data_IF_118682375530
#
_entry.id   IF_118682375530
#
_cell.length_a   1.000
_cell.length_b   1.000
_cell.length_c   1.000
_cell.angle_alpha   90.00
_cell.angle_beta   90.00
_cell.angle_gamma   90.00
#
_symmetry.space_group_name_H-M   'P 1'
#
loop_
_entity.id
_entity.type
_entity.pdbx_description
1 polymer ?
#
# COMPACT_ATOMS: atom_id res chain seq x y z
N UNK A 1 42.34 3.89 -32.00
CA UNK A 1 41.48 4.82 -32.00
C UNK A 1 39.71 4.59 -31.74
N UNK A 2 39.28 3.17 -32.29
CA UNK A 2 37.98 2.58 -31.97
C UNK A 2 38.27 1.75 -30.38
N UNK A 3 39.01 1.50 -30.04
CA UNK A 3 39.16 0.70 -29.12
C UNK A 3 39.27 1.11 -27.41
N UNK A 4 38.82 3.29 -27.48
CA UNK A 4 38.76 3.82 -26.71
C UNK A 4 37.33 4.71 -26.15
N UNK A 5 36.54 4.96 -27.34
CA UNK A 5 35.25 4.59 -27.72
C UNK A 5 34.46 4.18 -27.20
N UNK A 6 34.77 2.87 -27.26
CA UNK A 6 33.91 1.48 -26.21
C UNK A 6 33.97 1.35 -24.63
N UNK A 7 34.97 2.03 -24.36
CA UNK A 7 35.03 1.83 -22.80
C UNK A 7 34.07 2.92 -22.33
N UNK A 8 33.76 4.06 -22.71
CA UNK A 8 32.57 4.93 -21.83
C UNK A 8 30.91 4.61 -22.20
N UNK A 9 31.16 3.84 -23.51
CA UNK A 9 29.71 3.29 -23.87
C UNK A 9 29.36 2.40 -22.88
N UNK A 10 30.17 0.96 -23.10
CA UNK A 10 29.95 0.55 -21.82
C UNK A 10 29.33 1.09 -20.58
N UNK A 11 30.55 1.87 -20.12
CA UNK A 11 30.00 2.76 -18.51
C UNK A 11 28.85 2.96 -18.38
N UNK A 12 28.50 3.57 -20.04
CA UNK A 12 27.39 4.51 -19.43
C UNK A 12 26.14 3.55 -19.63
N UNK A 13 26.10 2.13 -20.56
CA UNK A 13 25.28 0.96 -20.19
C UNK A 13 24.96 0.97 -18.60
N UNK A 14 25.97 0.89 -18.02
CA UNK A 14 25.69 -0.15 -16.61
C UNK A 14 24.89 1.32 -15.89
N UNK A 15 25.58 2.43 -15.97
CA UNK A 15 24.87 3.33 -15.13
C UNK A 15 23.62 3.20 -14.83
N UNK A 16 23.17 2.87 -16.21
CA UNK A 16 21.61 3.28 -16.37
C UNK A 16 21.08 2.10 -15.69
N UNK A 17 21.24 0.82 -16.11
CA UNK A 17 20.97 -0.03 -15.07
C UNK A 17 20.83 -0.47 -13.62
N UNK A 18 21.68 -0.19 -13.06
CA UNK A 18 21.71 0.54 -11.47
C UNK A 18 20.45 1.73 -11.16
N UNK A 19 20.40 2.22 -12.33
CA UNK A 19 19.49 3.56 -11.66
C UNK A 19 18.00 3.29 -11.91
N UNK A 20 17.77 2.57 -12.95
CA UNK A 20 16.12 1.70 -12.58
C UNK A 20 16.05 1.21 -11.75
N UNK A 21 16.88 0.08 -11.20
CA UNK A 21 16.63 -0.58 -9.80
C UNK A 21 15.88 0.20 -8.77
N UNK A 22 16.75 1.27 -8.40
CA UNK A 22 16.65 1.97 -7.22
C UNK A 22 15.92 2.76 -7.45
N UNK A 23 15.43 3.19 -8.58
CA UNK A 23 14.25 3.95 -8.51
C UNK A 23 12.78 3.33 -8.37
N UNK A 24 12.34 2.20 -8.64
CA UNK A 24 11.24 1.01 -8.34
C UNK A 24 11.35 1.05 -7.08
N UNK A 25 12.31 1.07 -6.37
CA UNK A 25 12.80 0.58 -4.53
C UNK A 25 12.11 2.02 -4.47
N UNK A 26 12.67 2.55 -4.36
CA UNK A 26 12.51 4.42 -3.93
C UNK A 26 11.31 4.67 -4.34
N UNK A 27 10.64 4.43 -5.92
CA UNK A 27 9.23 4.78 -5.49
C UNK A 27 8.06 3.85 -4.76
N UNK A 28 8.29 2.93 -4.87
CA UNK A 28 7.47 1.65 -3.48
C UNK A 28 7.65 2.35 -2.36
N UNK A 29 8.71 2.68 -1.67
CA UNK A 29 9.13 3.30 -0.46
C UNK A 29 8.42 4.59 -0.19
N UNK A 30 8.50 5.48 -1.02
CA UNK A 30 8.44 6.56 -0.49
C UNK A 30 6.65 7.49 -1.66
N UNK A 31 6.55 7.37 -2.56
CA UNK A 31 5.05 7.93 -2.87
C UNK A 31 3.72 6.93 -3.16
N UNK A 32 4.23 5.24 -2.48
CA UNK A 32 3.30 4.27 -2.63
C UNK A 32 2.57 4.32 -4.08
N UNK A 33 3.19 2.98 -4.78
CA UNK A 33 1.94 2.73 -5.78
C UNK A 33 0.86 2.21 -5.67
N UNK A 34 -0.47 2.68 -5.89
CA UNK A 34 -1.38 1.98 -6.13
C UNK A 34 -1.79 0.92 -6.39
N UNK A 35 -2.14 -0.23 -6.67
CA UNK A 35 -2.81 -1.04 -7.39
C UNK A 35 -4.15 -1.16 -7.03
N UNK A 36 -4.95 -1.33 -8.40
CA UNK A 36 -6.56 -1.14 -8.15
C UNK A 36 -7.28 -2.05 -9.12
N UNK A 37 -7.06 -3.01 -8.70
CA UNK A 37 -7.91 -4.71 -8.93
C UNK A 37 -9.39 -5.28 -8.39
N UNK A 38 -10.12 -5.20 -9.18
CA UNK A 38 -11.27 -5.20 -8.80
C UNK A 38 -12.16 -4.94 -7.60
N UNK A 39 -12.11 -3.38 -7.71
CA UNK A 39 -12.95 -3.18 -6.61
C UNK A 39 -11.69 -2.33 -5.54
N UNK A 40 -10.71 -3.39 -5.29
CA UNK A 40 -9.66 -2.93 -4.11
C UNK A 40 -8.72 -2.25 -4.40
N UNK A 41 -8.15 -1.64 -3.77
CA UNK A 41 -6.68 -0.56 -3.55
C UNK A 41 -5.88 -1.11 -2.61
N UNK A 42 -4.86 -1.39 -3.43
CA UNK A 42 -3.77 -1.97 -2.78
C UNK A 42 -2.33 -0.93 -2.71
N UNK A 43 -1.62 -1.17 -1.42
CA UNK A 43 -0.15 -0.66 -1.17
C UNK A 43 0.69 -0.98 -0.86
N UNK A 44 1.82 -0.99 -0.66
CA UNK A 44 2.62 -1.21 0.47
C UNK A 44 3.62 0.33 1.00
N UNK A 45 3.69 -0.69 2.32
CA UNK A 45 3.82 0.51 3.39
C UNK A 45 5.27 -0.17 4.45
N UNK A 46 6.07 0.46 4.11
CA UNK A 46 7.27 -0.04 4.93
C UNK A 46 7.15 0.33 6.40
N UNK A 47 6.54 -0.45 7.08
CA UNK A 47 5.84 -0.78 8.45
C UNK A 47 5.87 -2.10 9.02
N UNK A 48 5.70 -2.82 10.04
CA UNK A 48 5.70 -3.65 10.57
C UNK A 48 4.43 -3.93 10.79
N UNK A 49 4.23 -5.26 10.50
CA UNK A 49 2.70 -5.79 10.08
C UNK A 49 1.89 -5.28 11.54
N UNK A 50 2.08 -5.44 12.63
CA UNK A 50 1.33 -4.92 13.81
C UNK A 50 1.45 -3.46 14.00
N UNK A 51 2.22 -2.94 13.85
CA UNK A 51 2.36 -1.18 13.56
C UNK A 51 1.03 -0.90 12.49
N UNK A 52 1.02 -1.37 11.61
CA UNK A 52 -0.15 -1.10 10.36
C UNK A 52 -1.42 -1.56 10.39
N UNK A 53 -1.81 -2.76 11.13
CA UNK A 53 -2.78 -2.99 11.73
C UNK A 53 -3.58 -1.91 12.81
N UNK A 54 -2.52 -0.96 13.62
CA UNK A 54 -3.08 -0.64 14.38
C UNK A 54 -3.51 0.51 13.74
N UNK A 55 -2.52 1.37 12.92
CA UNK A 55 -2.62 2.45 11.93
C UNK A 55 -4.41 2.34 11.26
N UNK A 56 -4.12 1.08 10.97
CA UNK A 56 -5.58 0.61 9.66
C UNK A 56 -7.17 0.67 10.79
N UNK A 57 -6.92 0.30 12.21
CA UNK A 57 -7.96 0.40 13.18
C UNK A 57 -8.35 1.67 13.52
N UNK A 58 -7.32 2.81 13.75
CA UNK A 58 -7.12 4.07 14.22
C UNK A 58 -7.52 4.69 13.19
N UNK A 59 -7.15 4.44 11.83
CA UNK A 59 -7.89 5.72 11.17
C UNK A 59 -9.12 5.15 10.54
N UNK A 60 -9.81 3.87 10.77
CA UNK A 60 -11.39 3.51 10.32
C UNK A 60 -11.73 3.99 11.34
N UNK A 61 -11.51 4.31 12.43
CA UNK A 61 -12.17 4.86 13.83
C UNK A 61 -12.18 6.75 13.23
N UNK A 62 -11.45 6.96 13.20
CA UNK A 62 -10.99 8.03 13.04
C UNK A 62 -11.79 8.89 11.81
N UNK A 63 -12.33 8.32 10.95
CA UNK A 63 -13.11 8.65 9.61
C UNK A 63 -14.39 7.65 9.99
N UNK A 64 -14.82 7.45 11.04
CA UNK A 64 -15.72 6.99 12.10
C UNK A 64 -16.78 5.85 11.05
N UNK A 65 -15.95 4.93 10.73
CA UNK A 65 -16.39 3.57 10.06
C UNK A 65 -16.01 2.77 10.33
N UNK A 66 -17.25 2.13 11.46
CA UNK A 66 -17.71 1.23 12.39
C UNK A 66 -17.29 0.10 11.79
N UNK A 67 -16.24 -0.61 12.65
CA UNK A 67 -16.17 -1.77 12.42
C UNK A 67 -16.61 -3.37 13.10
N UNK A 68 -16.78 -4.02 12.28
CA UNK A 68 -18.24 -5.18 12.57
C UNK A 68 -17.69 -6.43 12.81
N UNK A 69 -16.33 -6.61 12.18
CA UNK A 69 -15.17 -8.04 12.59
C UNK A 69 -13.63 -7.82 11.93
N UNK A 70 -13.00 -8.67 13.21
CA UNK A 70 -11.86 -8.37 12.44
C UNK A 70 -11.62 -9.94 12.95
N UNK A 71 -10.94 -10.48 12.14
CA UNK A 71 -9.94 -11.82 11.61
C UNK A 71 -8.31 -11.40 11.34
N UNK A 72 -7.85 -12.47 12.12
CA UNK A 72 -5.98 -12.38 11.92
C UNK A 72 -5.80 -13.86 12.56
N UNK A 73 -4.55 -14.08 11.17
CA UNK A 73 -3.98 -15.08 11.30
C UNK A 73 -2.30 -15.38 12.09
N UNK A 74 -2.67 -14.07 12.89
CA UNK A 74 -0.70 -13.71 12.18
C UNK A 74 -0.21 -12.72 11.31
N UNK A 75 0.00 -13.44 10.33
CA UNK A 75 0.36 -12.97 9.02
C UNK A 75 -0.58 -11.96 7.98
N UNK A 76 -2.17 -12.39 8.41
CA UNK A 76 -3.04 -11.78 7.47
C UNK A 76 -3.83 -11.19 8.75
N UNK A 77 -4.60 -9.95 8.33
CA UNK A 77 -5.81 -9.42 8.86
C UNK A 77 -6.64 -8.87 8.22
N UNK A 78 -8.06 -9.24 8.18
CA UNK A 78 -9.39 -8.83 7.67
C UNK A 78 -10.14 -8.18 8.71
N UNK A 79 -10.12 -6.87 8.29
CA UNK A 79 -11.28 -5.89 9.15
C UNK A 79 -12.21 -5.81 8.22
N UNK A 80 -13.52 -5.76 8.41
CA UNK A 80 -14.90 -5.68 8.29
C UNK A 80 -15.38 -4.72 8.69
N UNK A 81 -15.42 -3.73 7.77
CA UNK A 81 -16.14 -1.85 8.76
C UNK A 81 -17.70 -1.85 7.63
N UNK A 82 -18.30 -1.12 8.44
CA UNK A 82 -19.63 -0.30 7.47
C UNK A 82 -19.38 1.07 7.84
N UNK A 83 -19.53 2.25 6.90
CA UNK A 83 -19.66 3.38 6.36
C UNK A 83 -20.94 3.95 7.57
N UNK A 84 -21.01 4.92 7.93
CA UNK A 84 -22.05 6.04 8.81
C UNK A 84 -23.52 6.01 7.11
N UNK A 85 -23.23 5.55 6.14
CA UNK A 85 -24.41 5.30 5.62
C UNK A 85 -24.81 4.07 4.73
N UNK A 86 -24.50 2.72 5.72
CA UNK A 86 -24.74 1.67 5.68
C UNK A 86 -23.35 0.70 4.50
N UNK A 87 -22.63 1.84 3.62
CA UNK A 87 -21.35 1.04 2.43
C UNK A 87 -20.39 0.27 3.17
N UNK A 88 -20.46 -1.07 3.04
CA UNK A 88 -19.47 -1.55 3.30
C UNK A 88 -18.23 -1.35 3.22
N UNK A 89 -16.77 -1.92 3.88
CA UNK A 89 -15.48 -1.49 3.88
C UNK A 89 -14.98 -2.80 3.94
N UNK A 90 -13.93 -2.88 3.68
CA UNK A 90 -12.53 -4.09 3.77
C UNK A 90 -11.68 -3.59 3.47
N UNK A 91 -10.89 -3.95 4.78
CA UNK A 91 -9.06 -3.67 4.72
C UNK A 91 -8.80 -5.17 5.14
N UNK A 92 -7.76 -5.54 4.28
CA UNK A 92 -6.85 -6.16 4.32
C UNK A 92 -5.66 -5.87 4.50
N UNK A 93 -4.72 -7.04 5.58
CA UNK A 93 -3.81 -6.78 5.97
C UNK A 93 -2.38 -8.12 5.82
N UNK A 94 -1.49 -7.26 4.90
CA UNK A 94 -1.27 -9.03 4.65
C UNK A 94 0.33 -8.56 4.99
N UNK A 95 1.31 -9.52 5.69
CA UNK A 95 2.48 -9.26 6.39
C UNK A 95 3.68 -9.82 4.56
N UNK A 96 4.59 -9.15 3.78
CA UNK A 96 4.88 -9.14 3.07
C UNK A 96 6.24 -9.31 3.51
N UNK A 97 7.11 -8.40 4.43
CA UNK A 97 7.98 -9.04 4.37
C UNK A 97 8.28 -8.43 6.28
N UNK A 98 8.77 -8.47 6.84
CA UNK A 98 8.97 -7.77 8.35
C UNK A 98 8.52 -6.87 8.85
N UNK A 99 9.09 -5.90 7.32
CA UNK A 99 9.19 -4.52 7.84
C UNK A 99 8.29 -3.56 6.43
N UNK A 100 7.54 -4.65 5.79
CA UNK A 100 6.99 -4.17 4.90
C UNK A 100 5.03 -4.82 4.86
N UNK A 101 4.25 -4.45 4.52
CA UNK A 101 3.15 -4.78 4.92
C UNK A 101 2.07 -4.11 4.11
N UNK A 102 1.43 -4.96 2.77
CA UNK A 102 0.79 -4.53 1.98
C UNK A 102 -0.59 -4.57 2.67
N UNK A 103 -1.43 -3.46 2.81
CA UNK A 103 -2.44 -2.92 3.11
C UNK A 103 -3.72 -3.02 1.52
N UNK A 104 -4.83 -3.58 1.61
CA UNK A 104 -5.63 -3.61 0.89
C UNK A 104 -6.80 -3.37 0.85
N UNK A 105 -7.29 -1.80 0.63
CA UNK A 105 -8.89 -1.14 0.98
C UNK A 105 -9.73 -2.13 -0.25
N UNK A 106 -10.94 -2.15 0.14
CA UNK A 106 -12.52 -2.26 -0.55
C UNK A 106 -13.73 -1.41 -0.53
N UNK A 107 -14.28 -0.80 -0.96
CA UNK A 107 -15.59 0.29 -0.11
C UNK A 107 -15.83 -0.10 -1.39
N UNK A 108 -17.21 -0.53 -1.18
CA UNK A 108 -18.35 -0.14 -1.89
C UNK A 108 -18.92 -1.90 -1.68
N UNK A 109 -20.12 -1.35 -2.88
CA UNK A 109 -20.88 -3.16 -3.06
C UNK A 109 -20.39 -3.49 -4.30
N UNK A 110 -20.60 -4.90 -4.50
CA UNK A 110 -20.16 -5.50 -5.69
C UNK A 110 -20.69 -5.20 -7.04
N UNK A 111 -19.81 -4.16 -7.43
CA UNK A 111 -19.62 -3.73 -9.12
C UNK A 111 -19.95 -2.28 -8.92
N UNK A 112 -20.46 -1.69 -7.40
CA UNK A 112 -19.86 -0.11 -7.00
C UNK A 112 -19.17 0.02 -6.36
N UNK A 113 -17.85 -0.08 -6.60
CA UNK A 113 -16.88 0.63 -5.88
C UNK A 113 -16.73 2.16 -5.56
N UNK A 114 -16.02 2.57 -4.46
CA UNK A 114 -15.95 3.91 -4.21
C UNK A 114 -14.49 3.62 -4.00
N UNK A 115 -13.70 4.66 -4.88
CA UNK A 115 -12.10 4.59 -4.90
C UNK A 115 -11.89 5.15 -4.02
N UNK A 116 -12.53 6.63 -4.10
CA UNK A 116 -12.10 7.44 -3.44
C UNK A 116 -12.11 7.36 -2.20
N UNK A 117 -12.51 6.59 -1.20
CA UNK A 117 -13.02 6.38 -0.04
C UNK A 117 -11.71 5.63 -0.24
N UNK A 118 -11.31 4.65 -0.72
CA UNK A 118 -10.09 3.29 -0.46
C UNK A 118 -8.86 4.37 -0.40
N UNK A 119 -8.89 5.42 -1.54
CA UNK A 119 -7.68 6.23 -1.41
C UNK A 119 -7.52 6.95 -0.15
N UNK A 120 -8.58 7.86 0.73
CA UNK A 120 -8.70 8.65 1.45
C UNK A 120 -8.41 7.77 2.82
N UNK A 121 -8.57 6.27 2.90
CA UNK A 121 -8.11 5.35 4.04
C UNK A 121 -7.09 5.33 4.10
N UNK A 122 -6.23 4.73 2.50
CA UNK A 122 -4.55 5.09 2.12
C UNK A 122 -3.99 6.16 2.68
N UNK A 123 -4.44 7.04 2.52
CA UNK A 123 -4.14 9.05 2.96
C UNK A 123 -3.85 8.77 4.38
N UNK A 124 -4.82 8.30 5.14
CA UNK A 124 -5.15 8.82 6.30
C UNK A 124 -4.29 7.04 7.43
N UNK A 125 -4.02 6.17 7.12
CA UNK A 125 -2.73 5.19 6.88
C UNK A 125 -1.50 5.87 6.73
N UNK A 126 -1.29 5.83 5.75
CA UNK A 126 0.36 6.82 5.47
C UNK A 126 0.58 8.21 6.21
N UNK A 127 -0.17 9.09 6.41
CA UNK A 127 -0.20 10.01 7.58
C UNK A 127 0.03 9.49 9.08
N UNK A 128 -0.55 8.79 9.38
CA UNK A 128 -0.12 7.70 10.77
C UNK A 128 1.20 7.33 10.44
N UNK A 129 1.25 6.19 9.68
CA UNK A 129 2.51 5.83 9.41
C UNK A 129 3.99 6.27 9.48
N UNK A 130 4.02 7.88 8.96
CA UNK A 130 4.97 9.02 9.31
C UNK A 130 5.10 9.46 10.78
N UNK A 131 4.53 9.50 11.68
CA UNK A 131 4.83 9.77 13.11
C UNK A 131 5.33 8.93 13.47
#
# INVERSE_FOLDING_TARGET
>A
MTRNLLLPVILSCYLITVGCTALVIGAAAGAGVYTYKDGQLSRLYQAPFDTTNQACTATLEKLKIAITAETSDGINTTIAAKRTNGTPVTVKTEMVEPRITKVSVRSGMVGIWDKNVSELIHASIAQRLQK
#
